data_IF_941462532589
#
_entry.id   IF_941462532589
#
_cell.length_a   1.000
_cell.length_b   1.000
_cell.length_c   1.000
_cell.angle_alpha   90.00
_cell.angle_beta   90.00
_cell.angle_gamma   90.00
#
_symmetry.space_group_name_H-M   'P 1'
#
loop_
_entity.id
_entity.type
_entity.pdbx_description
1 polymer ?
#
# COMPACT_ATOMS: atom_id res chain seq x y z
N UNK A 1 -27.96 -2.09 32.15
CA UNK A 1 -27.09 -2.47 31.12
C UNK A 1 -25.79 -2.59 31.71
N UNK A 2 -25.38 -3.17 33.08
CA UNK A 2 -23.96 -3.41 33.51
C UNK A 2 -23.75 -4.84 33.46
N UNK A 3 -22.27 -5.14 33.08
CA UNK A 3 -21.54 -6.33 32.45
C UNK A 3 -22.63 -7.60 32.89
N UNK A 4 -23.07 -8.14 31.68
CA UNK A 4 -23.69 -9.26 31.76
C UNK A 4 -22.55 -10.75 32.44
N UNK A 5 -22.45 -10.83 33.45
CA UNK A 5 -21.76 -12.61 33.91
C UNK A 5 -22.11 -13.63 33.25
N UNK A 6 -22.99 -13.93 32.57
CA UNK A 6 -23.94 -15.27 32.29
C UNK A 6 -22.62 -16.23 31.95
N UNK A 7 -21.87 -15.62 30.92
CA UNK A 7 -20.91 -16.64 30.39
C UNK A 7 -19.33 -16.85 32.02
N UNK A 8 -19.52 -16.01 32.69
CA UNK A 8 -18.85 -16.51 33.82
C UNK A 8 -19.71 -17.34 34.61
N UNK A 9 -20.74 -16.74 34.51
CA UNK A 9 -21.77 -18.02 35.59
C UNK A 9 -21.90 -19.05 35.14
N UNK A 10 -21.96 -19.27 33.84
CA UNK A 10 -21.92 -20.47 32.71
C UNK A 10 -20.25 -21.38 33.27
N UNK A 11 -19.58 -20.63 33.43
CA UNK A 11 -18.25 -21.27 33.39
C UNK A 11 -17.46 -21.27 32.15
N UNK A 12 -17.99 -20.48 31.28
CA UNK A 12 -17.40 -20.52 29.81
C UNK A 12 -16.54 -19.21 29.76
N UNK A 13 -16.31 -18.01 30.70
CA UNK A 13 -14.95 -17.29 30.45
C UNK A 13 -14.47 -17.40 32.21
N UNK A 14 -13.09 -16.96 32.07
CA UNK A 14 -12.23 -17.01 33.36
C UNK A 14 -12.93 -16.11 33.99
N UNK A 15 -13.66 -15.47 35.50
CA UNK A 15 -13.78 -14.67 36.50
C UNK A 15 -12.48 -13.78 36.55
N UNK A 16 -11.72 -12.78 35.96
CA UNK A 16 -10.93 -12.24 36.69
C UNK A 16 -9.78 -11.74 36.01
N UNK A 17 -9.84 -10.72 34.76
CA UNK A 17 -9.25 -10.02 34.03
C UNK A 17 -8.51 -10.95 32.80
N UNK A 18 -8.54 -12.18 32.29
CA UNK A 18 -8.05 -12.36 30.78
C UNK A 18 -9.06 -11.90 30.11
N UNK A 19 -8.30 -10.63 28.99
CA UNK A 19 -8.83 -10.02 27.73
C UNK A 19 -9.04 -11.27 26.52
N UNK A 20 -10.11 -11.14 25.73
CA UNK A 20 -10.08 -12.06 24.43
C UNK A 20 -8.81 -11.70 23.68
N UNK A 21 -7.97 -13.28 22.92
CA UNK A 21 -9.40 -13.97 22.74
C UNK A 21 -8.62 -15.24 23.46
N UNK A 22 -7.96 -15.39 25.08
CA UNK A 22 -7.97 -16.37 25.61
C UNK A 22 -8.13 -16.07 26.69
N UNK A 23 -9.21 -15.47 27.40
CA UNK A 23 -10.29 -15.77 28.37
C UNK A 23 -11.22 -16.84 28.86
N UNK A 24 -11.04 -18.19 28.47
CA UNK A 24 -11.92 -19.52 28.38
C UNK A 24 -11.23 -19.77 29.95
N UNK A 25 -12.28 -20.64 30.93
CA UNK A 25 -12.50 -20.89 31.86
C UNK A 25 -11.37 -22.32 31.78
N UNK A 26 -10.41 -22.40 33.23
CA UNK A 26 -9.69 -23.81 33.01
C UNK A 26 -10.94 -25.24 32.94
N UNK A 27 -11.81 -24.58 32.88
CA UNK A 27 -13.12 -26.34 32.91
C UNK A 27 -13.97 -25.40 31.82
N UNK A 28 -13.85 -25.06 30.63
CA UNK A 28 -14.22 -25.06 29.64
C UNK A 28 -13.74 -25.87 28.62
N UNK A 29 -14.30 -26.76 28.32
CA UNK A 29 -13.93 -27.23 27.05
C UNK A 29 -13.55 -26.59 25.65
N UNK A 30 -12.40 -25.92 25.67
CA UNK A 30 -12.35 -25.14 24.26
C UNK A 30 -12.15 -26.16 22.74
N UNK A 31 -12.49 -26.53 22.36
CA UNK A 31 -12.51 -27.48 20.91
C UNK A 31 -12.72 -26.18 19.88
N UNK A 32 -11.04 -26.20 19.50
CA UNK A 32 -10.61 -25.65 18.45
C UNK A 32 -11.26 -26.35 17.20
N UNK A 33 -12.38 -25.67 16.21
CA UNK A 33 -13.05 -26.18 15.45
C UNK A 33 -12.20 -26.28 14.11
N UNK A 34 -10.86 -26.64 14.02
CA UNK A 34 -10.45 -27.15 12.59
C UNK A 34 -10.40 -27.97 11.42
N UNK A 35 -10.25 -27.72 10.25
CA UNK A 35 -10.32 -28.97 9.34
C UNK A 35 -9.61 -30.42 9.31
N UNK A 36 -8.98 -30.65 10.89
CA UNK A 36 -7.95 -31.11 10.91
C UNK A 36 -8.72 -32.15 12.09
N UNK A 37 -9.45 -31.39 12.93
CA UNK A 37 -10.46 -32.15 13.92
C UNK A 37 -11.60 -32.55 13.56
N UNK A 38 -12.23 -32.00 11.92
CA UNK A 38 -13.26 -32.65 11.41
C UNK A 38 -12.94 -33.68 10.41
N UNK A 39 -11.91 -33.97 10.05
CA UNK A 39 -11.31 -35.15 9.51
C UNK A 39 -10.77 -36.00 10.47
N UNK A 40 -10.56 -36.15 11.70
CA UNK A 40 -10.47 -37.12 12.88
C UNK A 40 -11.73 -37.45 13.20
N UNK A 41 -12.63 -36.75 13.23
CA UNK A 41 -13.99 -37.05 13.95
C UNK A 41 -14.09 -38.02 12.35
N UNK A 42 -14.60 -37.64 11.25
CA UNK A 42 -14.94 -38.18 10.46
C UNK A 42 -14.16 -39.67 10.04
N UNK A 43 -13.27 -40.25 10.22
CA UNK A 43 -12.35 -41.13 10.59
C UNK A 43 -12.66 -41.96 11.32
N UNK A 44 -12.58 -41.19 12.82
CA UNK A 44 -13.56 -42.09 13.99
C UNK A 44 -15.25 -42.45 13.56
N UNK A 45 -15.56 -41.96 13.11
CA UNK A 45 -17.03 -42.13 12.85
C UNK A 45 -16.93 -43.44 11.44
N UNK A 46 -16.13 -43.56 10.66
CA UNK A 46 -16.00 -44.47 10.02
C UNK A 46 -15.82 -46.05 10.51
N UNK A 47 -14.60 -45.61 11.26
CA UNK A 47 -14.44 -46.87 12.16
C UNK A 47 -15.56 -47.44 13.33
N UNK A 48 -15.90 -46.50 13.68
CA UNK A 48 -17.21 -47.28 14.98
C UNK A 48 -18.99 -47.52 13.48
N UNK A 49 -18.48 -47.36 12.53
CA UNK A 49 -19.69 -47.65 11.67
C UNK A 49 -21.09 -46.49 12.06
N UNK A 50 -20.87 -45.26 12.81
CA UNK A 50 -21.64 -44.55 12.79
C UNK A 50 -22.33 -43.38 11.83
N UNK A 51 -23.05 -43.83 11.69
CA UNK A 51 -23.92 -43.25 10.11
C UNK A 51 -24.07 -41.46 10.40
N UNK A 52 -24.59 -41.14 11.84
CA UNK A 52 -24.46 -40.04 11.87
C UNK A 52 -23.02 -38.77 12.18
N UNK A 53 -21.99 -39.55 12.80
CA UNK A 53 -21.01 -39.23 12.85
C UNK A 53 -20.30 -38.49 11.26
N UNK A 54 -20.66 -39.81 10.34
CA UNK A 54 -19.85 -39.74 9.08
C UNK A 54 -20.88 -38.40 8.57
N UNK A 55 -21.77 -38.27 8.14
CA UNK A 55 -22.57 -36.98 8.02
C UNK A 55 -22.32 -36.06 8.68
N UNK A 56 -21.94 -36.17 9.44
CA UNK A 56 -22.03 -34.74 10.20
C UNK A 56 -20.39 -34.13 10.28
N UNK A 57 -19.37 -35.36 10.08
CA UNK A 57 -18.30 -35.18 9.53
C UNK A 57 -18.25 -34.46 8.09
N UNK A 58 -18.40 -35.12 7.06
CA UNK A 58 -18.58 -34.48 5.81
C UNK A 58 -19.09 -33.03 5.82
N UNK A 59 -20.61 -33.04 6.52
CA UNK A 59 -20.79 -31.75 6.28
C UNK A 59 -19.78 -30.35 7.00
N UNK A 60 -18.88 -31.36 8.36
CA UNK A 60 -17.92 -30.26 9.01
C UNK A 60 -16.69 -30.00 8.12
N UNK A 61 -15.92 -30.65 7.26
CA UNK A 61 -15.33 -30.49 5.99
C UNK A 61 -15.80 -29.55 5.10
N UNK A 62 -17.03 -29.57 4.42
CA UNK A 62 -18.17 -28.50 3.25
C UNK A 62 -17.78 -27.21 4.20
N UNK A 63 -17.74 -27.02 5.31
CA UNK A 63 -17.69 -26.05 6.32
C UNK A 63 -16.38 -25.48 5.88
N UNK A 64 -15.60 -26.20 6.64
CA UNK A 64 -14.17 -25.90 6.38
C UNK A 64 -13.81 -25.41 5.12
N UNK A 65 -13.34 -26.05 4.24
CA UNK A 65 -13.69 -25.72 2.68
C UNK A 65 -14.28 -24.29 2.09
N UNK A 66 -15.68 -24.44 2.78
CA UNK A 66 -16.01 -22.78 2.22
C UNK A 66 -15.53 -22.02 3.04
N UNK A 67 -14.80 -21.97 3.70
CA UNK A 67 -13.90 -20.99 4.92
C UNK A 67 -12.57 -20.91 4.30
N UNK A 68 -11.82 -21.44 3.76
CA UNK A 68 -11.00 -21.90 3.05
C UNK A 68 -10.89 -20.95 2.00
N UNK A 69 -11.91 -21.25 1.17
CA UNK A 69 -12.34 -20.50 0.02
C UNK A 69 -12.72 -18.80 -0.07
N UNK A 70 -13.15 -18.95 1.23
CA UNK A 70 -13.53 -17.40 1.66
C UNK A 70 -12.22 -16.32 1.93
N UNK A 71 -10.98 -17.10 2.42
CA UNK A 71 -9.73 -16.75 2.70
C UNK A 71 -9.34 -16.04 1.09
N UNK A 72 -9.27 -17.21 0.36
CA UNK A 72 -8.27 -17.56 -1.21
C UNK A 72 -9.06 -16.38 -1.83
N UNK A 73 -10.34 -16.37 -1.84
CA UNK A 73 -10.78 -15.03 -2.40
C UNK A 73 -10.70 -13.54 -1.99
N UNK A 74 -10.81 -13.58 -0.73
CA UNK A 74 -10.17 -12.31 0.34
C UNK A 74 -8.62 -12.04 -0.32
N UNK A 75 -7.68 -13.12 -0.07
CA UNK A 75 -6.32 -12.66 -0.82
C UNK A 75 -6.40 -12.51 -2.10
N UNK A 76 -7.49 -13.19 -2.29
CA UNK A 76 -6.97 -12.44 -4.50
C UNK A 76 -7.77 -11.36 -4.49
N UNK A 77 -8.95 -10.84 -3.79
CA UNK A 77 -9.22 -9.41 -4.28
C UNK A 77 -8.14 -8.50 -3.38
N UNK A 78 -8.00 -8.94 -2.33
CA UNK A 78 -6.15 -7.89 -1.86
C UNK A 78 -4.98 -7.62 -3.09
N UNK A 79 -4.97 -9.21 -3.67
CA UNK A 79 -3.72 -8.99 -4.72
C UNK A 79 -4.06 -8.55 -6.05
N UNK A 80 -5.37 -8.01 -6.19
CA UNK A 80 -6.23 -7.79 -7.19
C UNK A 80 -6.07 -5.99 -7.19
N UNK A 81 -6.20 -5.70 -5.94
CA UNK A 81 -6.30 -4.39 -5.60
C UNK A 81 -4.94 -3.60 -5.59
N UNK A 82 -3.73 -4.56 -5.06
CA UNK A 82 -2.16 -4.13 -4.85
C UNK A 82 -1.42 -4.04 -6.46
N UNK A 83 -2.27 -4.73 -7.43
CA UNK A 83 -1.37 -4.70 -8.95
C UNK A 83 -2.09 -3.65 -9.53
N UNK A 84 -3.78 -3.60 -9.38
CA UNK A 84 -4.35 -1.54 -9.50
C UNK A 84 -2.81 -0.65 -9.35
N UNK A 85 -3.07 -0.51 -7.83
CA UNK A 85 -2.19 0.11 -6.76
C UNK A 85 -0.80 0.88 -7.49
N UNK A 86 -0.36 -0.77 -8.10
CA UNK A 86 1.30 -0.75 -8.56
C UNK A 86 1.28 0.02 -10.02
N UNK A 87 -0.28 -0.61 -10.65
CA UNK A 87 -0.37 0.00 -12.08
C UNK A 87 -0.05 1.80 -12.22
N UNK A 88 -1.11 2.24 -11.35
CA UNK A 88 -1.38 3.52 -10.96
C UNK A 88 -0.23 4.16 -10.69
N UNK A 89 0.58 3.39 -9.62
CA UNK A 89 2.02 4.06 -9.24
C UNK A 89 3.05 4.25 -10.15
N UNK A 90 3.09 3.15 -11.06
CA UNK A 90 4.10 3.35 -12.26
C UNK A 90 3.54 4.31 -13.12
N UNK A 91 2.22 4.31 -13.37
CA UNK A 91 1.61 5.89 -14.39
C UNK A 91 2.26 6.91 -13.93
N UNK A 92 2.02 7.43 -12.38
CA UNK A 92 2.30 8.60 -11.54
C UNK A 92 4.26 8.82 -11.93
N UNK A 93 4.74 7.53 -11.48
CA UNK A 93 6.65 7.44 -11.61
C UNK A 93 6.42 8.26 -13.04
N UNK A 94 5.83 8.01 -14.14
CA UNK A 94 6.39 8.79 -15.63
C UNK A 94 5.29 10.03 -15.14
N UNK A 95 4.71 10.09 -15.19
CA UNK A 95 3.66 11.84 -15.27
C UNK A 95 4.67 12.33 -14.57
N UNK A 96 5.00 12.45 -13.31
CA UNK A 96 6.27 13.22 -12.38
C UNK A 96 7.37 13.38 -13.23
N UNK A 97 7.42 12.40 -14.10
CA UNK A 97 9.26 12.65 -14.57
C UNK A 97 9.06 13.57 -16.07
N UNK A 98 7.87 13.44 -15.93
CA UNK A 98 7.47 14.16 -17.51
C UNK A 98 6.70 15.78 -17.58
N UNK A 99 6.84 15.86 -15.95
CA UNK A 99 6.78 16.89 -15.42
C UNK A 99 7.70 17.75 -15.16
N UNK A 100 8.03 16.72 -14.76
CA UNK A 100 9.99 17.35 -14.14
C UNK A 100 10.61 18.00 -15.13
N UNK A 101 10.46 16.97 -15.88
CA UNK A 101 11.84 17.51 -17.69
C UNK A 101 11.03 18.47 -18.04
N UNK A 102 9.79 18.83 -18.22
CA UNK A 102 9.61 19.87 -18.63
C UNK A 102 9.45 21.48 -18.08
N UNK A 103 9.72 21.57 -16.70
CA UNK A 103 10.05 22.79 -16.20
C UNK A 103 11.59 22.45 -15.66
N UNK A 104 12.58 21.74 -15.89
CA UNK A 104 13.88 21.85 -16.03
C UNK A 104 14.03 22.51 -17.34
N UNK A 105 13.75 21.66 -18.06
CA UNK A 105 13.96 22.41 -19.56
C UNK A 105 13.23 23.82 -19.79
N UNK A 106 12.20 24.13 -19.40
CA UNK A 106 11.40 25.66 -19.06
C UNK A 106 12.52 26.42 -18.45
N UNK A 107 12.96 26.30 -17.54
CA UNK A 107 14.26 26.94 -16.47
C UNK A 107 15.80 26.86 -17.47
N UNK A 108 16.21 25.97 -17.98
CA UNK A 108 17.30 25.85 -19.16
C UNK A 108 17.10 27.10 -20.74
N UNK A 109 15.68 26.70 -20.68
CA UNK A 109 15.44 27.66 -22.24
C UNK A 109 15.42 29.12 -21.63
N UNK A 110 14.76 29.20 -19.91
CA UNK A 110 15.13 31.26 -19.89
C UNK A 110 16.56 31.15 -19.81
N UNK A 111 17.36 30.62 -19.12
CA UNK A 111 18.91 30.58 -18.38
C UNK A 111 19.87 30.94 -19.67
N UNK A 112 19.36 30.03 -21.08
CA UNK A 112 20.51 30.38 -22.29
C UNK A 112 19.48 31.96 -22.71
N UNK A 113 18.23 32.34 -22.61
CA UNK A 113 17.97 33.37 -23.17
C UNK A 113 18.34 34.51 -22.48
N UNK A 114 18.50 34.41 -21.09
CA UNK A 114 19.24 35.18 -20.34
C UNK A 114 20.66 35.85 -20.46
N UNK A 115 21.25 34.55 -20.37
CA UNK A 115 22.74 34.50 -21.21
C UNK A 115 22.82 35.29 -22.43
N UNK A 116 21.86 35.20 -23.42
CA UNK A 116 22.38 35.58 -24.48
C UNK A 116 21.97 37.03 -24.81
N UNK A 117 20.99 37.51 -23.83
CA UNK A 117 20.70 38.96 -24.00
C UNK A 117 22.03 40.03 -22.95
N UNK A 118 22.63 39.08 -22.45
CA UNK A 118 23.73 40.04 -21.39
C UNK A 118 24.83 39.53 -22.41
N UNK A 119 25.04 38.85 -23.52
CA UNK A 119 26.07 38.81 -24.66
C UNK A 119 26.16 39.64 -25.57
N UNK A 120 24.57 40.09 -25.93
CA UNK A 120 24.47 41.12 -27.15
C UNK A 120 24.11 42.42 -26.02
N UNK A 121 24.43 42.38 -24.72
CA UNK A 121 24.49 44.13 -24.20
C UNK A 121 25.84 44.15 -24.41
N UNK A 122 26.60 42.86 -24.14
CA UNK A 122 28.24 43.16 -24.14
C UNK A 122 28.72 43.57 -25.28
N UNK A 123 28.27 43.06 -26.12
CA UNK A 123 28.84 43.07 -27.40
C UNK A 123 28.45 44.49 -28.11
N UNK A 124 27.41 45.17 -27.96
CA UNK A 124 26.88 46.35 -27.94
C UNK A 124 27.05 47.23 -27.45
N UNK A 125 27.81 47.27 -25.85
CA UNK A 125 29.09 47.97 -25.16
C UNK A 125 30.05 48.17 -25.93
N UNK A 126 30.77 47.34 -25.91
CA UNK A 126 32.37 46.57 -26.64
C UNK A 126 32.01 47.73 -28.07
N UNK A 127 30.80 47.85 -28.56
CA UNK A 127 30.75 48.18 -30.23
C UNK A 127 30.37 49.69 -29.84
N UNK A 128 29.99 50.15 -29.27
CA UNK A 128 29.24 51.89 -28.69
C UNK A 128 30.95 52.50 -27.94
N UNK A 129 31.71 51.34 -27.28
CA UNK A 129 32.93 51.97 -27.04
C UNK A 129 34.22 52.17 -27.85
N UNK A 130 34.06 50.91 -29.45
CA UNK A 130 35.24 50.90 -30.27
C UNK A 130 34.54 52.12 -31.00
N UNK A 131 33.61 52.85 -30.95
CA UNK A 131 33.27 54.20 -31.95
C UNK A 131 33.65 55.21 -30.77
N UNK A 132 33.28 55.22 -29.96
CA UNK A 132 33.27 57.15 -28.64
C UNK A 132 35.36 56.70 -28.64
N UNK A 133 36.40 55.54 -29.09
CA UNK A 133 37.54 55.31 -28.95
C UNK A 133 38.05 55.65 -30.52
N UNK A 134 36.99 55.96 -31.54
CA UNK A 134 37.97 56.53 -32.68
C UNK A 134 38.42 58.06 -32.26
N UNK A 135 39.68 58.59 -33.20
CA UNK A 135 40.07 59.91 -32.53
C UNK A 135 39.05 61.03 -32.64
N UNK A 136 38.48 61.28 -31.34
CA UNK A 136 38.00 62.86 -31.30
C UNK A 136 39.11 63.92 -30.61
N UNK A 137 40.54 63.36 -30.23
CA UNK A 137 41.52 63.58 -29.66
C UNK A 137 42.27 64.48 -31.08
N UNK A 138 42.05 64.03 -32.38
CA UNK A 138 42.84 64.80 -33.99
C UNK A 138 41.80 66.04 -33.81
N UNK A 139 40.78 66.42 -33.74
CA UNK A 139 39.40 67.72 -34.08
C UNK A 139 39.78 68.72 -32.94
N UNK A 140 40.56 68.58 -31.37
CA UNK A 140 41.07 69.54 -31.14
C UNK A 140 42.35 70.38 -31.33
N UNK A 141 43.28 69.76 -32.14
CA UNK A 141 44.41 70.50 -32.67
C UNK A 141 44.38 71.32 -34.09
N UNK A 142 43.21 71.82 -34.16
CA UNK A 142 43.35 73.14 -35.11
C UNK A 142 42.66 74.53 -34.40
#
# INVERSE_FOLDING_TARGET
DQGSTVLQDLGLIAQGGNYPPNNYASSAIVQGDSMFNKLVSLRDALFNNDTNGINAGLGGIDEAMDNLRAHMALVGARQSRLEIALERTSKNIVYANDIYSKIQGTDMAKAITDLKNIELSHQAALQVGARIIRPTLLDFLR
#
